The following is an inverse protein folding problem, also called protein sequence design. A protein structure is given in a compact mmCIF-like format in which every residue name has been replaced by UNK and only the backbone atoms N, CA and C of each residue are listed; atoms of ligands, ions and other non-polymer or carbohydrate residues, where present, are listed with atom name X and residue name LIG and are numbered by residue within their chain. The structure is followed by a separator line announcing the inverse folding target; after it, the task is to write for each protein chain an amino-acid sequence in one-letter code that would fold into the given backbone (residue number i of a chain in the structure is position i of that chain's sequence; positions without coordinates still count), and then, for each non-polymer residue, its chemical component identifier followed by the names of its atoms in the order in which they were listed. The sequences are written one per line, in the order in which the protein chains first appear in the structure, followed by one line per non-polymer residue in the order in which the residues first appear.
data_IF_468222790638
#
_entry.id   IF_468222790638
#
_cell.length_a   1.000
_cell.length_b   1.000
_cell.length_c   1.000
_cell.angle_alpha   90.00
_cell.angle_beta   90.00
_cell.angle_gamma   90.00
#
_symmetry.space_group_name_H-M   'P 1'
#
loop_
_entity.id
_entity.type
_entity.pdbx_description
1 polymer ?
#
# COMPACT_ATOMS: atom_id res chain seq x y z
N UNK A 1 -1.73 65.51 -38.17
CA UNK A 1 -1.94 66.35 -36.80
C UNK A 1 -2.23 65.44 -35.66
N UNK A 2 -1.93 64.66 -34.86
CA UNK A 2 -0.63 64.48 -34.07
C UNK A 2 -0.53 63.85 -33.40
N UNK A 3 0.60 63.16 -33.23
CA UNK A 3 1.93 62.52 -31.88
C UNK A 3 0.90 61.69 -30.81
N UNK A 4 1.10 60.26 -30.68
CA UNK A 4 1.82 60.05 -29.54
C UNK A 4 1.01 59.73 -28.25
N UNK A 5 1.12 58.52 -27.45
CA UNK A 5 2.01 57.73 -26.78
C UNK A 5 1.00 57.15 -25.73
N UNK A 6 1.05 56.33 -25.20
CA UNK A 6 0.88 55.11 -23.97
C UNK A 6 0.38 55.49 -22.68
N UNK A 7 -0.57 54.48 -22.04
CA UNK A 7 -0.71 53.85 -20.84
C UNK A 7 -1.88 52.12 -21.61
N UNK A 8 -0.58 51.24 -21.31
CA UNK A 8 -0.50 50.25 -20.65
C UNK A 8 -1.17 49.66 -19.97
N UNK A 9 -1.22 48.07 -20.90
CA UNK A 9 -1.75 46.91 -20.05
C UNK A 9 -1.64 46.75 -18.47
N UNK A 10 -3.41 46.38 -18.33
CA UNK A 10 -3.58 45.96 -16.93
C UNK A 10 -4.66 45.47 -16.77
N UNK A 11 -5.29 44.70 -17.55
CA UNK A 11 -6.40 43.65 -17.23
C UNK A 11 -6.65 43.08 -17.79
N UNK A 12 -4.97 42.05 -17.62
CA UNK A 12 -5.59 40.59 -17.36
C UNK A 12 -6.24 40.42 -16.17
N UNK A 13 -7.34 39.97 -16.26
CA UNK A 13 -8.48 39.23 -14.97
C UNK A 13 -7.34 38.02 -14.75
N UNK A 14 -6.73 38.11 -13.85
CA UNK A 14 -6.02 36.63 -12.98
C UNK A 14 -6.78 35.99 -12.51
N UNK A 15 -8.01 35.12 -13.11
CA UNK A 15 -8.69 34.58 -12.33
C UNK A 15 -7.35 33.56 -11.57
N UNK A 16 -7.53 33.95 -10.20
CA UNK A 16 -6.72 33.02 -9.04
C UNK A 16 -6.99 32.03 -9.02
N UNK A 17 -6.10 31.17 -9.13
CA UNK A 17 -6.28 29.72 -9.25
C UNK A 17 -6.76 29.15 -8.26
N UNK A 18 -8.00 28.91 -7.69
CA UNK A 18 -8.62 28.59 -6.77
C UNK A 18 -7.91 27.53 -6.26
N UNK A 19 -6.82 27.91 -5.94
CA UNK A 19 -5.55 26.88 -5.46
C UNK A 19 -5.55 25.94 -3.62
N UNK A 20 -6.04 25.41 -2.62
CA UNK A 20 -5.41 24.90 -1.56
C UNK A 20 -5.66 25.70 -0.39
N UNK A 21 -5.79 27.34 -0.77
CA UNK A 21 -6.08 28.18 0.40
C UNK A 21 -6.86 28.46 1.35
N UNK A 22 -8.45 27.74 0.60
CA UNK A 22 -10.13 28.03 1.26
C UNK A 22 -10.02 27.17 2.27
N UNK A 23 -9.01 26.67 2.55
CA UNK A 23 -9.72 25.62 3.89
C UNK A 23 -8.60 26.34 5.26
N UNK A 24 -7.95 27.14 5.13
CA UNK A 24 -6.76 27.33 5.68
C UNK A 24 -7.55 28.73 6.43
N UNK A 25 -8.23 29.64 5.64
CA UNK A 25 -8.21 30.72 6.01
C UNK A 25 -9.58 30.83 6.74
N UNK A 26 -10.25 31.03 8.33
CA UNK A 26 -11.88 31.49 8.62
C UNK A 26 -11.92 32.51 9.10
N UNK A 27 -12.99 32.92 9.98
CA UNK A 27 -13.44 34.08 10.14
C UNK A 27 -13.67 33.60 11.49
N UNK A 28 -13.40 34.26 12.54
CA UNK A 28 -13.86 33.73 14.28
C UNK A 28 -15.58 34.66 14.66
N UNK A 29 -15.83 33.92 15.78
CA UNK A 29 -16.86 34.75 16.06
C UNK A 29 -17.39 36.28 16.70
N UNK A 30 -16.01 36.58 16.44
CA UNK A 30 -15.73 38.34 16.17
C UNK A 30 -15.70 39.30 15.20
N UNK A 31 -15.56 37.90 13.92
CA UNK A 31 -15.65 38.80 12.93
C UNK A 31 -14.02 39.03 12.54
N UNK A 32 -13.22 38.58 12.70
CA UNK A 32 -11.58 38.49 12.81
C UNK A 32 -11.20 37.16 11.99
N UNK A 33 -10.18 37.66 10.99
CA UNK A 33 -9.64 36.74 10.24
C UNK A 33 -8.72 36.00 10.46
N UNK A 34 -8.95 34.40 10.50
CA UNK A 34 -7.81 33.50 11.31
C UNK A 34 -7.00 32.48 10.33
N UNK A 35 -6.17 32.26 10.80
CA UNK A 35 -5.14 30.95 9.30
C UNK A 35 -5.20 30.09 10.15
N UNK A 36 -4.88 29.21 9.49
CA UNK A 36 -5.28 27.85 10.16
C UNK A 36 -4.30 26.81 9.45
N UNK A 37 -2.72 26.99 9.60
CA UNK A 37 -1.87 26.38 8.84
C UNK A 37 -2.10 24.88 8.44
N UNK A 38 -2.67 24.12 9.54
CA UNK A 38 -2.57 22.38 9.52
C UNK A 38 -3.94 22.47 9.60
N UNK A 39 -5.38 23.07 9.08
CA UNK A 39 -6.49 22.68 9.54
C UNK A 39 -7.27 23.47 10.49
N UNK A 40 -8.75 23.67 10.43
CA UNK A 40 -9.54 24.21 11.81
C UNK A 40 -9.38 23.45 12.98
N UNK A 41 -8.91 22.37 12.64
CA UNK A 41 -9.02 20.91 14.05
C UNK A 41 -7.52 21.62 14.95
N UNK A 42 -6.66 22.34 14.43
CA UNK A 42 -5.26 22.82 15.48
C UNK A 42 -5.48 24.29 15.41
N UNK A 43 -4.53 24.99 16.35
CA UNK A 43 -4.22 26.37 16.59
C UNK A 43 -4.62 27.24 15.46
N UNK A 44 -4.92 27.82 15.18
CA UNK A 44 -4.97 29.25 14.37
C UNK A 44 -4.08 30.19 14.60
N UNK A 45 -3.68 31.33 13.98
CA UNK A 45 -3.47 32.96 14.21
C UNK A 45 -4.66 33.90 13.60
N UNK A 46 -4.15 34.54 14.19
CA UNK A 46 -5.18 36.01 14.13
C UNK A 46 -4.68 37.17 13.72
N UNK A 47 -5.32 37.90 12.37
CA UNK A 47 -4.51 38.70 11.69
C UNK A 47 -5.14 40.44 12.58
N UNK A 48 -4.60 40.62 13.37
CA UNK A 48 -4.74 41.98 14.35
C UNK A 48 -4.36 42.82 13.88
N UNK A 49 -3.33 42.82 12.41
CA UNK A 49 -3.39 44.63 12.44
C UNK A 49 -2.60 43.96 10.63
N UNK A 50 -2.09 44.96 9.69
CA UNK A 50 -2.14 44.97 8.58
C UNK A 50 -0.52 43.95 8.26
N UNK A 51 0.63 44.05 9.35
CA UNK A 51 1.97 43.46 9.66
C UNK A 51 2.01 42.05 9.88
N UNK A 52 0.47 41.44 10.86
CA UNK A 52 0.26 40.18 10.97
C UNK A 52 -0.06 39.74 9.65
N UNK A 53 -1.47 40.49 9.28
CA UNK A 53 -1.73 40.04 8.04
C UNK A 53 -0.87 39.39 6.90
N UNK A 54 0.26 40.28 6.24
CA UNK A 54 1.62 40.29 6.22
C UNK A 54 2.38 38.95 6.44
N UNK A 55 2.70 38.93 7.69
CA UNK A 55 3.47 37.76 8.19
C UNK A 55 2.64 36.29 7.84
N UNK A 56 1.65 36.21 8.00
CA UNK A 56 1.02 35.18 7.77
C UNK A 56 0.66 34.73 6.90
N UNK A 57 0.29 35.62 5.55
CA UNK A 57 0.23 35.50 4.09
C UNK A 57 1.40 34.91 3.48
N UNK A 58 2.83 35.65 4.02
CA UNK A 58 4.22 35.22 3.93
C UNK A 58 4.32 33.60 4.28
N UNK A 59 3.69 33.44 5.39
CA UNK A 59 4.12 32.12 6.15
C UNK A 59 3.31 30.72 5.36
N UNK A 60 1.81 31.67 4.56
CA UNK A 60 1.23 30.61 3.71
C UNK A 60 1.41 30.05 2.72
N UNK A 61 2.56 31.39 1.88
CA UNK A 61 3.19 31.23 0.75
C UNK A 61 4.44 29.92 1.07
N UNK A 62 5.19 30.56 2.19
CA UNK A 62 6.26 29.35 2.78
C UNK A 62 6.06 27.75 2.83
N UNK A 63 4.47 27.68 3.25
CA UNK A 63 3.97 26.66 3.55
C UNK A 63 3.55 25.54 2.26
N UNK A 64 3.44 26.40 1.36
CA UNK A 64 2.44 25.85 -0.29
C UNK A 64 4.10 25.35 -1.12
N UNK A 65 5.44 26.69 -0.75
CA UNK A 65 6.19 26.16 -1.18
C UNK A 65 7.26 24.82 -0.74
N UNK A 66 7.15 25.04 0.64
CA UNK A 66 7.56 23.40 1.33
C UNK A 66 6.98 22.63 1.19
N UNK A 67 5.49 22.72 0.54
CA UNK A 67 4.35 21.54 0.55
C UNK A 67 5.02 20.92 -1.16
N UNK A 68 5.56 21.79 -1.91
CA UNK A 68 5.74 21.21 -3.54
C UNK A 68 7.19 20.61 -3.16
N UNK A 69 8.20 21.12 -2.34
CA UNK A 69 9.38 20.20 -2.23
C UNK A 69 9.14 18.84 -0.92
N UNK A 70 8.00 18.80 -0.15
CA UNK A 70 8.07 17.70 0.22
C UNK A 70 6.94 16.25 -0.88
N UNK A 71 6.88 16.94 -1.87
CA UNK A 71 5.90 15.75 -2.84
C UNK A 71 6.52 14.88 -2.74
N UNK A 72 8.08 15.01 -3.60
CA UNK A 72 8.82 14.03 -4.31
C UNK A 72 9.53 13.63 -3.27
N UNK A 73 9.94 13.74 -1.77
CA UNK A 73 10.44 12.89 -0.61
C UNK A 73 9.03 11.93 -0.46
N UNK A 74 7.66 12.13 0.33
CA UNK A 74 6.04 11.40 0.24
C UNK A 74 6.57 10.73 -0.98
N UNK A 75 6.38 10.88 -2.07
CA UNK A 75 6.34 9.98 -3.17
C UNK A 75 7.51 9.07 -3.02
N UNK A 76 8.75 9.11 -2.47
CA UNK A 76 9.56 8.39 -2.74
C UNK A 76 9.74 7.38 -1.62
N UNK A 77 9.14 7.93 0.35
CA UNK A 77 8.90 7.17 0.47
C UNK A 77 7.67 6.24 0.52
N UNK A 78 6.30 6.85 -0.09
CA UNK A 78 5.33 6.25 -0.55
C UNK A 78 5.75 4.38 -1.44
N UNK A 79 6.63 5.03 -2.52
CA UNK A 79 7.27 3.94 -3.00
C UNK A 79 8.05 2.74 -2.51
N UNK A 80 8.69 3.55 -1.70
CA UNK A 80 9.30 2.37 -0.65
C UNK A 80 8.82 1.53 0.42
N UNK A 81 7.84 2.45 0.99
CA UNK A 81 6.72 1.72 1.62
C UNK A 81 5.86 0.40 1.22
N UNK A 82 5.43 0.13 -0.60
CA UNK A 82 4.93 -0.26 -1.44
C UNK A 82 5.69 -1.60 -1.54
N UNK A 83 6.86 -1.42 -1.42
CA UNK A 83 8.19 -2.47 -1.94
C UNK A 83 7.97 -3.29 -0.54
N UNK A 84 7.99 -2.64 0.40
CA UNK A 84 8.10 -3.29 1.98
C UNK A 84 6.88 -3.85 2.25
N UNK A 85 5.87 -3.20 2.27
CA UNK A 85 4.54 -3.81 1.72
C UNK A 85 4.70 -5.17 0.94
N UNK A 86 4.96 -5.08 -0.20
CA UNK A 86 5.05 -5.99 -0.97
C UNK A 86 5.64 -7.73 -0.44
N UNK A 87 6.15 -7.15 0.58
CA UNK A 87 7.53 -8.24 1.05
C UNK A 87 6.62 -8.95 1.85
N UNK A 88 6.21 -7.89 2.85
CA UNK A 88 5.61 -8.33 4.58
C UNK A 88 4.53 -8.74 3.61
N UNK A 89 3.55 -8.72 2.66
CA UNK A 89 1.86 -8.88 2.13
C UNK A 89 2.28 -10.78 1.71
N UNK A 90 3.67 -11.15 1.13
CA UNK A 90 3.77 -12.36 0.84
C UNK A 90 4.42 -13.64 1.99
N UNK A 91 4.56 -12.67 2.91
CA UNK A 91 5.14 -13.59 4.31
C UNK A 91 4.07 -13.62 5.33
N UNK A 92 3.42 -12.58 5.58
CA UNK A 92 2.89 -12.27 6.61
C UNK A 92 1.93 -10.91 7.16
N UNK A 93 1.23 -11.34 6.12
CA UNK A 93 -0.32 -10.28 5.79
C UNK A 93 -0.42 -9.44 7.04
N UNK A 94 -1.33 -10.33 8.06
CA UNK A 94 -1.59 -9.96 9.14
C UNK A 94 -0.41 -8.69 9.44
N UNK A 95 0.82 -8.89 9.03
CA UNK A 95 1.19 -7.93 10.42
C UNK A 95 2.26 -6.78 8.60
N UNK A 96 1.06 -7.44 7.47
CA UNK A 96 1.45 -6.27 6.63
C UNK A 96 0.31 -5.49 6.97
N UNK A 97 -0.67 -5.51 6.89
CA UNK A 97 -1.47 -4.52 7.91
C UNK A 97 -1.39 -3.61 8.83
N UNK A 98 -1.03 -4.33 9.97
CA UNK A 98 0.15 -3.14 11.05
C UNK A 98 0.79 -2.41 10.56
N UNK A 99 1.78 -2.76 9.88
CA UNK A 99 2.61 -2.26 9.59
C UNK A 99 2.11 -0.48 8.42
N UNK A 100 1.44 -1.45 7.42
CA UNK A 100 0.63 -0.34 6.45
C UNK A 100 0.23 0.71 7.32
N UNK A 101 -0.85 0.43 8.24
CA UNK A 101 -1.07 1.49 9.31
C UNK A 101 -0.39 2.13 9.89
N UNK A 102 0.84 1.63 10.53
CA UNK A 102 1.86 2.20 11.24
C UNK A 102 2.47 3.12 10.65
N UNK A 103 2.86 2.92 9.20
CA UNK A 103 3.40 3.40 8.19
C UNK A 103 2.85 4.88 7.80
N UNK A 104 1.03 4.36 7.79
CA UNK A 104 0.86 6.07 6.94
C UNK A 104 0.73 7.15 8.19
N UNK A 105 0.61 6.39 9.11
CA UNK A 105 0.58 7.35 10.70
C UNK A 105 2.33 8.08 10.81
N UNK A 106 3.38 6.91 10.36
CA UNK A 106 4.38 8.10 10.33
C UNK A 106 4.88 8.92 9.65
N UNK A 107 4.79 8.31 8.38
CA UNK A 107 4.61 9.60 6.53
C UNK A 107 3.79 10.42 7.17
N UNK A 108 2.43 10.51 7.50
CA UNK A 108 1.38 11.77 8.39
C UNK A 108 2.36 12.11 8.88
N UNK A 109 2.72 11.60 9.86
CA UNK A 109 3.40 12.42 11.50
C UNK A 109 4.79 13.20 10.63
N UNK A 110 6.11 12.44 10.24
CA UNK A 110 6.58 12.95 9.73
C UNK A 110 6.82 14.69 8.77
N UNK A 111 5.69 14.16 8.11
CA UNK A 111 5.06 15.55 6.98
C UNK A 111 4.60 16.53 8.07
N UNK A 112 3.87 16.28 8.65
CA UNK A 112 3.74 17.41 9.81
C UNK A 112 4.10 17.60 10.53
N UNK A 113 5.17 17.23 11.55
CA UNK A 113 6.43 17.26 12.02
C UNK A 113 7.45 18.12 11.75
N UNK A 114 7.32 17.84 10.14
CA UNK A 114 8.25 19.09 9.07
C UNK A 114 8.16 20.54 9.07
N UNK A 115 6.70 20.39 8.40
CA UNK A 115 5.47 21.30 8.50
C UNK A 115 5.62 22.30 9.37
N UNK A 116 4.77 21.50 10.78
CA UNK A 116 4.80 22.02 11.95
C UNK A 116 6.26 23.17 12.16
N UNK A 117 7.26 22.41 12.26
CA UNK A 117 8.85 23.21 12.48
C UNK A 117 8.84 24.76 11.93
N UNK A 118 8.69 24.08 10.69
CA UNK A 118 9.13 25.63 9.53
C UNK A 118 7.52 26.45 9.44
N UNK A 119 6.44 26.28 9.39
CA UNK A 119 5.66 27.29 9.84
C UNK A 119 5.08 27.66 11.27
N UNK A 120 5.61 27.31 12.07
CA UNK A 120 5.52 27.78 13.47
C UNK A 120 6.62 28.34 14.09
N UNK A 121 7.84 28.28 13.41
CA UNK A 121 9.07 29.48 13.51
C UNK A 121 8.55 30.81 13.13
N UNK A 122 8.02 30.53 11.44
CA UNK A 122 7.40 32.30 10.74
C UNK A 122 6.01 32.70 11.54
N UNK A 123 5.15 32.09 12.12
CA UNK A 123 4.51 32.46 12.85
C UNK A 123 4.53 32.90 14.34
N UNK A 124 5.86 32.58 14.84
CA UNK A 124 6.18 33.08 16.13
C UNK A 124 5.55 34.53 16.62
N UNK A 125 5.20 34.57 18.08
CA UNK A 125 5.10 35.87 18.64
C UNK A 125 3.69 36.52 17.94
N UNK A 126 2.65 35.91 17.04
CA UNK A 126 1.10 36.43 16.13
C UNK A 126 0.44 35.70 17.50
N UNK A 127 -0.61 36.36 17.95
CA UNK A 127 -1.74 36.17 18.57
C UNK A 127 -2.34 34.88 18.12
N UNK A 128 -3.05 34.04 18.70
CA UNK A 128 -3.47 32.66 18.28
C UNK A 128 -4.94 32.77 18.79
N UNK A 129 -5.81 31.98 18.02
CA UNK A 129 -7.18 31.64 18.12
C UNK A 129 -6.67 29.72 18.69
N UNK A 130 -7.67 29.29 18.92
CA UNK A 130 -8.19 28.44 19.66
C UNK A 130 -8.62 27.09 18.49
N UNK A 131 -8.12 26.14 18.20
CA UNK A 131 -8.42 24.98 17.41
C UNK A 131 -10.04 25.60 17.57
N UNK A 132 -10.70 25.27 16.27
CA UNK A 132 -12.43 24.91 15.85
C UNK A 132 -12.59 23.28 16.71
N UNK A 133 -13.49 23.64 16.99
CA UNK A 133 -14.44 22.07 17.54
C UNK A 133 -14.20 21.22 16.20
N UNK A 134 -13.54 20.36 15.95
CA UNK A 134 -13.29 19.27 15.42
C UNK A 134 -14.81 18.56 15.35
N UNK A 135 -15.42 18.97 13.84
CA UNK A 135 -16.89 18.29 13.87
C UNK A 135 -16.82 17.14 14.15
N UNK A 136 -17.48 16.53 15.30
CA UNK A 136 -17.99 14.85 15.29
C UNK A 136 -17.79 14.24 14.20
N UNK A 137 -18.54 14.82 13.05
CA UNK A 137 -18.85 14.19 11.73
C UNK A 137 -17.58 14.19 11.22
N UNK A 138 -16.79 14.77 11.04
CA UNK A 138 -15.40 14.49 10.79
C UNK A 138 -14.93 13.27 11.21
N UNK A 139 -14.57 13.11 12.63
CA UNK A 139 -14.06 12.09 13.16
C UNK A 139 -14.75 10.98 13.12
N UNK A 140 -15.75 11.17 13.01
CA UNK A 140 -16.77 9.66 12.59
C UNK A 140 -16.10 9.21 11.21
N UNK A 141 -16.28 10.57 10.41
CA UNK A 141 -16.20 9.75 8.77
C UNK A 141 -14.76 8.65 8.61
N UNK A 142 -13.63 9.55 9.22
CA UNK A 142 -12.06 9.11 9.15
C UNK A 142 -12.47 7.87 9.98
N UNK A 143 -12.65 8.04 11.31
CA UNK A 143 -12.60 6.58 12.14
C UNK A 143 -14.04 5.62 10.91
N UNK A 144 -14.72 5.83 10.54
CA UNK A 144 -15.44 4.71 9.78
C UNK A 144 -14.76 4.56 8.57
N UNK A 145 -13.76 4.87 7.81
CA UNK A 145 -12.72 5.08 6.93
C UNK A 145 -11.63 3.92 7.15
N UNK A 146 -11.50 4.10 8.46
CA UNK A 146 -10.36 3.28 9.25
C UNK A 146 -11.02 2.11 9.26
N UNK A 147 -11.91 1.61 10.22
CA UNK A 147 -12.48 0.37 10.74
C UNK A 147 -13.24 -0.17 9.71
N UNK A 148 -13.65 0.75 8.25
CA UNK A 148 -14.01 -0.09 7.07
C UNK A 148 -12.92 -0.89 6.39
N UNK A 149 -12.10 0.18 6.30
CA UNK A 149 -10.48 -0.47 5.58
C UNK A 149 -10.04 -2.19 6.22
N UNK A 150 -10.35 -2.17 7.70
CA UNK A 150 -9.93 -3.17 8.79
C UNK A 150 -10.74 -4.37 8.40
N UNK A 151 -12.37 -4.12 8.12
CA UNK A 151 -13.29 -5.03 8.11
C UNK A 151 -12.96 -5.81 6.20
N UNK A 152 -12.41 -5.04 5.25
CA UNK A 152 -12.34 -5.14 3.98
C UNK A 152 -11.19 -6.29 3.98
N UNK A 153 -10.34 -5.64 4.81
CA UNK A 153 -9.16 -6.87 4.96
C UNK A 153 -9.19 -7.77 5.80
N UNK A 154 -9.86 -7.85 7.11
CA UNK A 154 -10.41 -9.22 7.56
C UNK A 154 -11.48 -10.06 6.73
N UNK A 155 -12.17 -9.54 5.95
CA UNK A 155 -13.27 -10.12 5.03
C UNK A 155 -12.45 -11.04 4.22
N UNK A 156 -11.13 -10.36 3.30
CA UNK A 156 -10.60 -10.87 2.24
C UNK A 156 -9.60 -12.28 3.07
N UNK A 157 -8.81 -11.87 3.64
CA UNK A 157 -8.32 -13.07 4.92
C UNK A 157 -9.54 -13.93 5.12
N UNK A 158 -10.63 -13.94 5.44
CA UNK A 158 -11.57 -14.90 5.81
C UNK A 158 -12.13 -15.84 4.93
N UNK A 159 -13.10 -14.92 3.88
CA UNK A 159 -13.16 -15.85 2.54
C UNK A 159 -11.70 -16.75 1.82
N UNK A 160 -10.73 -15.88 2.25
CA UNK A 160 -9.35 -16.95 1.04
C UNK A 160 -9.28 -18.12 2.32
N UNK A 161 -9.16 -17.87 3.89
CA UNK A 161 -9.38 -19.02 4.23
C UNK A 161 -10.69 -20.07 4.45
N UNK A 162 -11.48 -19.81 4.51
CA UNK A 162 -12.60 -20.44 3.78
C UNK A 162 -12.65 -21.29 2.78
N UNK A 163 -11.90 -20.69 1.79
CA UNK A 163 -11.99 -21.41 0.16
C UNK A 163 -10.70 -22.36 0.52
N UNK A 164 -9.98 -21.96 1.24
CA UNK A 164 -8.82 -23.48 1.43
C UNK A 164 -9.13 -24.03 2.20
N UNK A 165 -9.98 -24.11 2.91
CA UNK A 165 -10.79 -25.25 4.01
C UNK A 165 -11.42 -25.88 2.92
N UNK A 166 -12.58 -25.25 2.03
CA UNK A 166 -13.31 -26.14 0.94
C UNK A 166 -12.87 -26.57 -0.08
N UNK A 167 -11.20 -26.58 -0.63
CA UNK A 167 -10.06 -27.22 -1.39
C UNK A 167 -10.25 -28.63 -0.71
N UNK A 168 -9.11 -28.46 0.68
CA UNK A 168 -8.86 -29.31 1.91
C UNK A 168 -10.30 -30.69 1.70
N UNK A 169 -11.32 -30.27 1.61
CA UNK A 169 -12.31 -31.59 2.03
C UNK A 169 -12.47 -32.03 0.75
N UNK A 170 -11.94 -31.49 -0.59
CA UNK A 170 -12.09 -32.14 -1.86
C UNK A 170 -11.35 -33.28 -2.24
N UNK A 171 -10.40 -32.82 -1.17
CA UNK A 171 -9.01 -33.73 -1.75
C UNK A 171 -8.58 -34.31 -0.37
N UNK A 172 -9.27 -35.25 0.53
CA UNK A 172 -9.22 -35.47 1.33
C UNK A 172 -7.56 -36.04 1.82
N UNK A 173 -7.76 -37.19 0.78
CA UNK A 173 -6.09 -37.88 0.86
C UNK A 173 -4.75 -37.58 0.42
N UNK A 174 -4.97 -35.99 0.17
CA UNK A 174 -3.37 -35.46 -0.09
C UNK A 174 -3.50 -33.83 0.96
N UNK A 175 -2.53 -33.68 1.29
CA UNK A 175 -2.21 -32.50 1.64
C UNK A 175 -1.84 -31.47 0.81
N UNK A 176 -2.57 -30.55 1.08
CA UNK A 176 -1.90 -29.61 -0.70
C UNK A 176 -1.98 -28.14 -0.01
N UNK A 177 -0.94 -27.51 -0.46
CA UNK A 177 -0.43 -26.33 0.00
C UNK A 177 -0.66 -25.29 -0.93
N UNK A 178 -1.06 -24.28 -1.05
CA UNK A 178 -1.91 -23.32 -2.12
C UNK A 178 -0.71 -21.61 -1.93
N UNK A 179 -0.48 -21.29 -3.31
CA UNK A 179 0.32 -20.20 -3.27
C UNK A 179 -0.68 -18.73 -2.40
N UNK A 180 -0.25 -18.11 -1.61
CA UNK A 180 -1.22 -17.09 -1.24
C UNK A 180 -1.24 -16.58 -2.60
N UNK A 181 -2.74 -15.75 -2.66
CA UNK A 181 -3.34 -14.25 -3.49
C UNK A 181 -3.72 -13.42 -2.25
N UNK A 182 -3.85 -13.14 -0.89
CA UNK A 182 -4.22 -12.45 -0.27
C UNK A 182 -3.65 -11.16 -0.22
N UNK A 183 -2.07 -11.00 -0.58
CA UNK A 183 -1.55 -9.39 -0.67
C UNK A 183 -2.11 -9.02 -2.16
N UNK A 184 -2.02 -10.17 -3.40
CA UNK A 184 -2.79 -9.40 -4.11
C UNK A 184 -4.35 -8.94 -3.97
N UNK A 185 -5.49 -9.58 -3.09
CA UNK A 185 -6.54 -9.62 -2.97
C UNK A 185 -6.55 -8.33 -2.04
N UNK A 186 -6.11 -7.97 -1.06
CA UNK A 186 -5.63 -6.67 -0.30
C UNK A 186 -5.42 -5.58 -1.22
N UNK A 187 -4.23 -5.53 -2.28
CA UNK A 187 -3.84 -4.86 -3.27
C UNK A 187 -4.93 -4.12 -3.89
N UNK A 188 -5.91 -5.04 -4.44
CA UNK A 188 -6.70 -4.81 -4.65
C UNK A 188 -8.22 -4.26 -3.94
N UNK A 189 -8.45 -4.66 -3.35
CA UNK A 189 -9.27 -4.34 -2.29
C UNK A 189 -8.96 -3.07 -2.06
N UNK A 190 -7.90 -2.56 -1.65
CA UNK A 190 -7.60 -1.19 -1.05
C UNK A 190 -7.15 -0.06 -2.13
N UNK A 191 -6.47 -0.88 -3.40
CA UNK A 191 -6.36 0.08 -4.50
C UNK A 191 -7.37 0.20 -5.39
N UNK A 192 -8.53 -0.32 -5.65
CA UNK A 192 -9.63 0.31 -6.76
C UNK A 192 -10.71 1.58 -6.20
N UNK A 193 -10.79 1.47 -4.65
CA UNK A 193 -11.42 2.53 -3.95
C UNK A 193 -10.62 3.37 -4.87
N UNK A 194 -9.29 3.80 -4.48
CA UNK A 194 -8.10 4.88 -4.51
C UNK A 194 -8.64 5.27 -6.58
N UNK A 195 -8.50 4.12 -7.21
CA UNK A 195 -8.03 4.46 -8.51
C UNK A 195 -9.83 4.94 -8.79
N UNK A 196 -10.84 4.38 -8.43
CA UNK A 196 -11.92 5.44 -8.63
C UNK A 196 -12.19 6.80 -7.96
N UNK A 197 -11.96 6.40 -6.86
CA UNK A 197 -11.83 8.10 -6.38
C UNK A 197 -11.28 8.93 -6.87
N UNK A 198 -9.83 8.55 -7.30
CA UNK A 198 -8.83 9.85 -8.46
C UNK A 198 -9.17 9.94 -9.91
N UNK A 199 -10.26 8.91 -10.61
CA UNK A 199 -11.37 8.79 -11.89
C UNK A 199 -12.02 9.93 -11.60
N UNK A 200 -12.66 9.60 -10.40
CA UNK A 200 -14.11 10.81 -10.15
C UNK A 200 -14.02 12.04 -9.79
N UNK A 201 -12.20 12.17 -9.68
CA UNK A 201 -11.75 13.70 -9.24
C UNK A 201 -10.35 13.71 -10.40
N UNK A 202 -10.80 13.14 -11.51
CA UNK A 202 -9.58 13.63 -12.37
C UNK A 202 -9.14 15.22 -13.09
N UNK A 203 -10.70 15.59 -12.77
CA UNK A 203 -10.30 17.45 -13.38
C UNK A 203 -9.31 17.82 -12.25
N UNK A 204 -9.50 17.50 -10.84
CA UNK A 204 -8.92 18.44 -10.17
C UNK A 204 -7.68 17.68 -9.79
N UNK A 205 -7.46 16.48 -10.04
CA UNK A 205 -5.91 16.22 -10.05
C UNK A 205 -4.89 16.67 -11.81
N UNK A 206 -5.75 16.99 -12.67
CA UNK A 206 -5.16 17.03 -13.84
C UNK A 206 -4.49 18.65 -13.54
N UNK A 207 -5.53 19.14 -13.09
CA UNK A 207 -5.82 21.07 -12.79
C UNK A 207 -4.30 21.01 -11.81
N UNK A 208 -3.96 20.25 -10.92
CA UNK A 208 -2.62 20.61 -10.29
C UNK A 208 -1.31 19.68 -10.76
N UNK A 209 -1.43 18.48 -11.36
CA UNK A 209 -0.42 17.80 -11.33
C UNK A 209 -0.08 18.11 -13.37
N UNK A 210 -0.94 18.89 -13.96
CA UNK A 210 -1.04 18.44 -15.52
C UNK A 210 -1.84 17.47 -15.83
N UNK A 211 -2.42 17.46 -17.19
CA UNK A 211 -3.12 16.33 -17.56
C UNK A 211 -2.77 15.33 -17.98
N UNK A 212 -1.16 15.28 -18.54
CA UNK A 212 -0.50 14.69 -19.42
C UNK A 212 0.16 13.50 -18.40
N UNK A 213 0.09 14.25 -16.79
CA UNK A 213 1.00 13.06 -15.95
C UNK A 213 0.03 12.68 -15.18
N UNK A 214 -1.37 13.44 -14.92
CA UNK A 214 -2.17 12.74 -13.98
C UNK A 214 -2.99 11.61 -14.83
N UNK A 215 -2.92 11.60 -16.28
CA UNK A 215 -3.58 10.29 -17.13
C UNK A 215 -2.35 9.21 -17.02
N UNK A 216 -1.75 9.60 -17.37
CA UNK A 216 0.14 8.49 -17.27
C UNK A 216 -0.32 8.23 -16.01
N UNK A 217 -0.33 8.50 -14.88
CA UNK A 217 -0.61 8.15 -13.37
C UNK A 217 -1.10 7.26 -13.13
N UNK A 218 -2.28 7.54 -13.78
CA UNK A 218 -3.52 6.66 -13.87
C UNK A 218 -4.03 5.48 -15.08
N UNK A 219 -3.37 5.42 -15.69
CA UNK A 219 -2.92 4.32 -16.62
C UNK A 219 -2.18 3.20 -16.39
N UNK A 220 -0.90 4.08 -15.09
CA UNK A 220 -0.25 2.64 -14.38
C UNK A 220 -0.87 2.25 -13.50
N UNK A 221 -1.66 3.03 -12.32
CA UNK A 221 -2.30 2.74 -11.69
C UNK A 221 -3.27 1.58 -11.82
N UNK A 222 -4.27 1.53 -13.27
CA UNK A 222 -4.91 1.01 -12.91
C UNK A 222 -4.36 -0.42 -14.02
N UNK A 223 -3.28 0.02 -14.66
CA UNK A 223 -2.26 -1.38 -15.42
C UNK A 223 -2.50 -2.18 -14.12
N UNK A 224 -1.68 -1.77 -13.01
CA UNK A 224 -1.30 -2.21 -11.58
C UNK A 224 -2.53 -3.20 -11.20
N UNK A 225 -3.85 -2.71 -11.05
CA UNK A 225 -4.68 -3.22 -10.35
C UNK A 225 -5.38 -4.32 -11.16
N UNK A 226 -5.34 -4.20 -12.18
CA UNK A 226 -5.85 -4.92 -13.61
C UNK A 226 -4.62 -6.41 -13.20
N UNK A 227 -3.61 -5.83 -12.92
CA UNK A 227 -2.50 -7.29 -13.06
C UNK A 227 -2.70 -7.62 -11.49
N UNK A 228 -2.98 -7.32 -10.67
CA UNK A 228 -3.54 -7.67 -9.50
C UNK A 228 -4.80 -8.67 -9.71
N UNK A 229 -5.72 -8.29 -9.94
CA UNK A 229 -7.17 -8.53 -10.69
C UNK A 229 -6.89 -10.07 -11.01
N UNK A 230 -5.86 -9.63 -12.18
CA UNK A 230 -6.11 -10.90 -13.11
C UNK A 230 -4.97 -11.93 -12.42
N UNK A 231 -3.98 -11.89 -11.58
CA UNK A 231 -3.92 -12.98 -10.81
C UNK A 231 -4.79 -13.57 -9.68
N UNK A 232 -5.08 -12.85 -9.09
CA UNK A 232 -6.43 -13.31 -8.21
C UNK A 232 -7.41 -14.13 -8.85
N UNK A 233 -7.91 -13.67 -10.14
CA UNK A 233 -9.00 -14.59 -10.88
C UNK A 233 -8.32 -15.61 -11.45
N UNK A 234 -7.36 -15.80 -11.73
CA UNK A 234 -6.61 -16.97 -12.40
C UNK A 234 -5.47 -18.34 -11.34
N UNK A 235 -5.74 -17.85 -9.58
CA UNK A 235 -4.95 -17.93 -8.82
C UNK A 235 -6.19 -18.42 -7.71
N UNK A 236 -7.60 -18.05 -7.87
CA UNK A 236 -8.60 -17.97 -7.31
C UNK A 236 -9.51 -19.04 -7.61
N UNK A 237 -10.07 -18.76 -9.11
CA UNK A 237 -11.01 -20.08 -10.27
C UNK A 237 -10.12 -21.26 -9.82
N UNK A 238 -8.79 -21.19 -10.39
CA UNK A 238 -8.41 -22.40 -10.90
C UNK A 238 -7.38 -22.83 -9.90
N UNK A 239 -7.44 -22.77 -8.57
CA UNK A 239 -6.06 -22.78 -7.18
C UNK A 239 -5.60 -24.20 -7.72
N UNK A 240 -3.86 -24.24 -8.46
CA UNK A 240 -3.03 -25.26 -8.36
C UNK A 240 -2.25 -25.12 -7.10
N UNK A 241 -1.60 -26.02 -6.13
CA UNK A 241 -1.11 -26.33 -5.62
C UNK A 241 0.16 -25.93 -5.89
N UNK A 242 1.02 -25.27 -5.25
CA UNK A 242 2.48 -25.29 -4.82
C UNK A 242 2.82 -26.69 -4.24
N UNK A 243 2.39 -27.14 -3.79
CA UNK A 243 2.57 -28.82 -3.12
C UNK A 243 1.56 -29.41 -2.95
N UNK A 244 1.88 -30.41 -3.36
CA UNK A 244 0.98 -31.46 -3.03
C UNK A 244 1.44 -32.86 -3.06
N UNK A 245 1.57 -33.03 -1.31
CA UNK A 245 1.65 -34.50 -0.65
C UNK A 245 0.46 -35.80 -0.64
N UNK A 246 1.31 -36.68 -1.17
CA UNK A 246 0.15 -37.99 -1.41
C UNK A 246 0.83 -39.30 -0.67
N UNK A 247 -0.34 -40.16 -0.28
CA UNK A 247 0.49 -41.42 0.20
C UNK A 247 2.19 -42.00 -0.57
N UNK A 248 2.46 -41.61 -1.82
CA UNK A 248 3.40 -42.56 -2.28
C UNK A 248 4.01 -41.04 -3.68
N UNK A 249 3.68 -40.16 -3.53
CA UNK A 249 4.55 -39.01 -4.16
C UNK A 249 4.01 -37.52 -3.58
N UNK A 250 5.19 -36.91 -4.35
CA UNK A 250 5.58 -35.26 -3.89
C UNK A 250 4.90 -34.55 -5.41
N UNK A 251 4.26 -33.95 -5.72
CA UNK A 251 3.88 -32.74 -6.78
C UNK A 251 4.72 -31.55 -6.02
N UNK A 252 5.50 -31.17 -6.83
CA UNK A 252 6.19 -29.64 -6.62
C UNK A 252 6.76 -29.14 -7.94
N UNK A 253 6.26 -28.73 -9.14
CA UNK A 253 6.81 -28.02 -10.05
C UNK A 253 6.69 -29.27 -10.93
N UNK A 254 7.47 -30.86 -10.81
CA UNK A 254 6.92 -32.22 -11.30
C UNK A 254 6.75 -32.63 -10.11
N UNK A 255 5.93 -34.01 -10.74
CA UNK A 255 5.49 -35.20 -9.62
C UNK A 255 7.05 -36.18 -9.17
N UNK A 256 7.55 -36.13 -8.44
CA UNK A 256 8.25 -37.01 -7.48
C UNK A 256 8.02 -38.14 -6.99
N UNK A 257 8.06 -39.66 -7.47
CA UNK A 257 7.82 -40.83 -6.24
C UNK A 257 7.98 -40.23 -4.99
N UNK A 258 8.05 -40.65 -4.00
CA UNK A 258 8.88 -40.83 -2.53
C UNK A 258 10.36 -41.93 -3.07
N UNK A 259 10.51 -42.63 -3.92
CA UNK A 259 11.20 -43.85 -3.64
C UNK A 259 12.39 -43.25 -4.61
N UNK A 260 11.93 -41.95 -5.76
CA UNK A 260 12.45 -41.04 -6.50
C UNK A 260 14.01 -40.51 -5.80
N UNK A 261 13.74 -40.17 -4.18
CA UNK A 261 14.17 -39.14 -3.47
C UNK A 261 15.21 -39.74 -2.55
N UNK A 262 16.47 -39.12 -2.14
CA UNK A 262 17.77 -39.29 -1.45
C UNK A 262 17.75 -38.60 -0.44
N UNK A 263 16.37 -36.94 -0.39
CA UNK A 263 16.68 -36.19 0.56
C UNK A 263 15.72 -35.40 0.40
N UNK A 264 15.70 -34.33 1.13
CA UNK A 264 14.93 -33.19 1.86
C UNK A 264 15.16 -31.91 2.56
N UNK A 265 15.80 -31.15 2.00
CA UNK A 265 16.73 -30.22 2.69
C UNK A 265 15.35 -28.89 2.61
N UNK A 266 15.86 -28.31 3.88
CA UNK A 266 15.16 -26.80 3.83
C UNK A 266 16.37 -25.24 3.42
N UNK A 267 15.98 -25.07 2.34
CA UNK A 267 17.16 -24.04 1.81
C UNK A 267 16.36 -22.61 1.82
N UNK A 268 16.72 -21.27 2.15
CA UNK A 268 16.48 -20.17 2.42
C UNK A 268 16.66 -19.40 1.13
N UNK A 269 15.81 -19.13 0.27
CA UNK A 269 15.73 -18.53 -0.78
C UNK A 269 16.04 -17.19 -0.77
N UNK A 270 16.84 -15.91 -1.43
CA UNK A 270 16.85 -15.10 -1.06
C UNK A 270 15.52 -14.09 -1.54
N UNK A 271 15.21 -13.28 -0.97
CA UNK A 271 14.18 -12.54 -0.54
C UNK A 271 13.06 -13.30 0.04
N UNK A 272 13.77 -13.70 1.31
CA UNK A 272 12.93 -15.03 1.88
C UNK A 272 11.60 -15.62 1.43
N UNK A 273 12.06 -16.32 0.46
CA UNK A 273 11.23 -17.37 0.16
C UNK A 273 11.92 -18.43 0.09
N UNK A 274 11.03 -19.47 1.54
CA UNK A 274 11.54 -20.42 1.83
C UNK A 274 11.47 -21.76 0.48
N UNK A 275 12.84 -22.44 0.59
CA UNK A 275 12.62 -24.02 -0.46
C UNK A 275 12.81 -25.39 0.35
N UNK A 276 11.83 -26.24 -0.08
CA UNK A 276 12.01 -27.69 0.22
C UNK A 276 12.61 -27.93 -1.35
N UNK A 277 13.95 -28.48 -0.96
CA UNK A 277 15.00 -29.20 -1.77
C UNK A 277 14.97 -30.45 -1.81
N UNK A 278 14.15 -31.17 -3.08
CA UNK A 278 13.69 -32.50 -3.41
C UNK A 278 15.61 -32.85 -3.89
N UNK A 279 16.22 -33.84 -3.11
CA UNK A 279 17.28 -34.42 -4.21
C UNK A 279 16.89 -35.91 -4.58
N UNK A 280 17.48 -36.13 -5.84
CA UNK A 280 17.10 -36.63 -6.58
C UNK A 280 18.22 -38.32 -6.76
N UNK A 281 17.02 -39.75 -7.39
CA UNK A 281 17.90 -40.61 -6.84
C UNK A 281 19.26 -40.99 -8.46
N UNK A 282 20.44 -41.13 -8.71
CA UNK A 282 20.97 -41.17 -9.99
C UNK A 282 20.60 -41.97 -11.09
N UNK A 283 19.81 -42.96 -11.24
CA UNK A 283 18.86 -43.12 -12.33
C UNK A 283 17.66 -41.76 -12.99
N UNK A 284 17.16 -40.87 -12.42
CA UNK A 284 16.27 -40.10 -12.38
C UNK A 284 17.07 -38.47 -12.72
N UNK A 285 18.29 -38.87 -12.25
CA UNK A 285 19.38 -37.59 -12.30
C UNK A 285 19.85 -37.70 -13.81
N UNK A 286 19.99 -38.87 -14.17
CA UNK A 286 20.71 -39.12 -15.48
C UNK A 286 19.66 -39.12 -16.24
N UNK A 287 18.29 -39.42 -16.49
CA UNK A 287 16.95 -38.95 -17.59
C UNK A 287 16.52 -37.53 -17.20
N UNK A 288 16.73 -37.07 -16.03
CA UNK A 288 16.19 -35.50 -16.51
C UNK A 288 16.99 -34.56 -16.33
N UNK A 289 18.39 -34.41 -16.12
CA UNK A 289 19.46 -34.17 -16.09
C UNK A 289 19.65 -32.81 -15.01
N UNK A 290 19.01 -33.05 -14.04
CA UNK A 290 18.55 -32.07 -12.54
C UNK A 290 18.63 -32.71 -11.62
N UNK A 291 19.59 -32.49 -10.77
CA UNK A 291 20.34 -33.37 -9.02
C UNK A 291 19.00 -32.98 -7.99
N UNK A 292 18.60 -32.05 -8.09
CA UNK A 292 17.01 -31.04 -6.93
C UNK A 292 16.48 -30.56 -7.60
N UNK A 293 15.09 -30.69 -6.90
CA UNK A 293 13.98 -29.71 -7.48
C UNK A 293 13.98 -28.99 -6.03
N UNK A 294 13.31 -27.56 -6.83
CA UNK A 294 13.16 -26.50 -5.20
C UNK A 294 11.31 -26.55 -5.44
N UNK A 295 11.62 -26.51 -4.37
CA UNK A 295 9.82 -26.49 -4.18
C UNK A 295 9.53 -24.97 -3.41
N UNK A 296 9.29 -24.26 -3.94
CA UNK A 296 8.51 -23.48 -3.41
C UNK A 296 7.35 -23.39 -2.32
N UNK A 297 7.91 -23.05 -0.83
CA UNK A 297 6.81 -23.20 0.26
C UNK A 297 6.35 -21.42 0.22
N UNK A 298 5.16 -21.24 -0.06
CA UNK A 298 4.66 -20.39 -0.25
C UNK A 298 2.64 -20.22 0.46
N UNK A 299 2.68 -19.26 1.01
CA UNK A 299 0.92 -19.95 1.85
C UNK A 299 1.05 -18.78 3.09
N UNK A 300 -0.59 -18.11 3.58
CA UNK A 300 -0.68 -17.28 4.32
C UNK A 300 -0.43 -18.01 5.85
N UNK A 301 -1.10 -19.39 6.15
CA UNK A 301 -1.41 -19.85 6.86
C UNK A 301 -0.43 -20.78 7.62
N UNK A 302 0.89 -21.10 6.47
CA UNK A 302 1.63 -22.26 6.15
C UNK A 302 2.70 -21.82 7.13
N UNK A 303 3.22 -22.46 8.22
CA UNK A 303 4.47 -22.40 8.62
C UNK A 303 5.69 -23.03 8.01
N UNK A 304 6.66 -22.25 7.20
CA UNK A 304 7.32 -23.41 5.99
C UNK A 304 8.60 -24.32 6.96
N UNK A 305 8.44 -24.38 8.30
CA UNK A 305 9.21 -25.56 9.12
C UNK A 305 7.91 -26.85 9.14
N UNK A 306 6.48 -26.41 9.41
CA UNK A 306 5.48 -27.33 9.39
C UNK A 306 5.54 -28.08 8.29
N UNK A 307 5.41 -27.53 6.88
CA UNK A 307 5.70 -28.00 5.79
C UNK A 307 6.80 -28.53 5.51
N UNK A 308 8.03 -28.55 5.80
CA UNK A 308 9.09 -29.18 5.37
C UNK A 308 9.21 -30.14 6.29
N UNK A 309 8.56 -30.05 7.81
CA UNK A 309 8.30 -31.26 8.57
C UNK A 309 7.29 -32.53 8.09
N UNK A 310 6.02 -31.56 7.63
CA UNK A 310 5.14 -32.71 6.87
C UNK A 310 5.93 -33.73 5.84
N UNK A 311 6.47 -32.88 4.18
CA UNK A 311 7.14 -33.69 3.64
C UNK A 311 7.86 -34.61 4.12
N UNK A 312 8.99 -33.94 4.81
CA UNK A 312 9.97 -35.58 5.93
C UNK A 312 9.17 -36.34 6.55
N UNK A 313 8.49 -35.82 6.95
CA UNK A 313 7.44 -37.01 7.35
C UNK A 313 6.68 -38.04 6.95
N UNK A 314 6.40 -37.24 5.54
CA UNK A 314 5.52 -38.32 4.77
C UNK A 314 6.56 -39.34 3.94
N UNK A 315 7.77 -38.78 3.51
CA UNK A 315 8.86 -39.54 2.57
C UNK A 315 9.82 -40.00 3.55
N UNK A 316 9.94 -40.26 4.19
CA UNK A 316 10.95 -41.17 5.99
C UNK A 316 10.66 -42.30 5.74
N UNK A 317 9.37 -42.71 5.61
CA UNK A 317 8.79 -44.16 6.41
C UNK A 317 9.26 -44.89 4.82
N UNK A 318 9.39 -43.94 3.21
CA UNK A 318 9.64 -44.68 2.14
C UNK A 318 11.12 -44.69 1.97
N UNK A 319 12.05 -44.13 2.79
CA UNK A 319 13.32 -43.95 2.44
C UNK A 319 14.20 -44.98 2.64
N UNK A 320 13.38 -45.96 3.22
CA UNK A 320 14.36 -47.08 3.45
C UNK A 320 13.30 -48.74 2.72
N UNK A 321 12.72 -48.13 1.97
CA UNK A 321 11.57 -49.07 1.29
C UNK A 321 11.96 -49.81 -0.09
N UNK A 322 12.78 -50.44 -0.02
CA UNK A 322 13.48 -51.39 -1.56
C UNK A 322 12.67 -51.14 -2.58
#
# INVERSE_FOLDING_TARGET
MSAQAIQAETGQDQEATPSATKGRWGVDLIGSMVYYPFGPAFQGYRATDAAAEVRIRAADEHYDQSSKLALPVSGALAAGLLYLLGLLFDRHPVLAVTFFYAAIIMIVGIIAALRFKVVRASLAGLATAPAEVVSRQRLIKTLGMAVSTIVVFWLVLYLYDLRLDALAADHPKEMRFYPTVAGNMIYAAVGLPFLFAAIVHFDKLAARAGQNRTTFALLLFAMFQLGALAIIVFKFIDPKPSIAISERSLVCGWRHDWREMTGVDLSDGRKGKEYAVVKLQPPVVRALGISSDRCRIDGLSVDYEDVYRTIVSAWQPHANDP
#
